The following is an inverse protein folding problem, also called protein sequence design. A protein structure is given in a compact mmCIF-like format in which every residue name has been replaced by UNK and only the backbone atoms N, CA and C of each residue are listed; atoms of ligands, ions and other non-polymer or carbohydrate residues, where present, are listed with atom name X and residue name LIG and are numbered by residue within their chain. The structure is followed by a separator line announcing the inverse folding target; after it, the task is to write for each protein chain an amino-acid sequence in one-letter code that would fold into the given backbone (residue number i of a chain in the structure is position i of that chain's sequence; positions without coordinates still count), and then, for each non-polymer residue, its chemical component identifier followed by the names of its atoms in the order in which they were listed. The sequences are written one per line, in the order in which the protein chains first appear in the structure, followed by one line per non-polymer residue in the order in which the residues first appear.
data_IF_410453884131
#
_entry.id   IF_410453884131
#
_cell.length_a   1.000
_cell.length_b   1.000
_cell.length_c   1.000
_cell.angle_alpha   90.00
_cell.angle_beta   90.00
_cell.angle_gamma   90.00
#
_symmetry.space_group_name_H-M   'P 1'
#
loop_
_entity.id
_entity.type
_entity.pdbx_description
1 polymer ?
#
# COMPACT_ATOMS: atom_id res chain seq x y z
N UNK A 1 0.18 -7.09 3.78
CA UNK A 1 0.59 -6.06 2.84
C UNK A 1 2.39 -5.28 3.68
N UNK A 2 2.24 -4.83 5.01
CA UNK A 2 3.59 -4.26 5.45
C UNK A 2 4.14 -5.31 5.28
N UNK A 3 4.11 -6.82 5.82
CA UNK A 3 4.74 -7.49 6.04
C UNK A 3 5.91 -8.28 4.53
N UNK A 4 4.61 -7.88 3.11
CA UNK A 4 5.08 -8.05 2.21
C UNK A 4 5.98 -7.11 1.85
N UNK A 5 5.70 -6.07 1.94
CA UNK A 5 6.86 -4.73 1.43
C UNK A 5 7.92 -4.98 2.43
N UNK A 6 8.50 -5.45 3.70
CA UNK A 6 9.72 -5.47 4.06
C UNK A 6 10.79 -6.09 3.28
N UNK A 7 10.14 -7.34 2.67
CA UNK A 7 11.52 -8.01 1.94
C UNK A 7 11.82 -6.64 0.77
N UNK A 8 11.23 -5.58 0.64
CA UNK A 8 11.36 -4.47 -0.74
C UNK A 8 12.82 -4.10 0.29
N UNK A 9 12.42 -3.58 1.84
CA UNK A 9 13.86 -2.41 2.38
C UNK A 9 14.99 -3.77 2.49
N UNK A 10 15.08 -5.11 2.72
CA UNK A 10 16.56 -5.71 2.49
C UNK A 10 16.72 -5.98 0.75
N UNK A 11 16.03 -5.71 -0.39
CA UNK A 11 16.70 -6.00 -1.45
C UNK A 11 16.88 -4.52 -1.75
N UNK A 12 15.85 -3.34 -1.94
CA UNK A 12 16.75 -1.96 -2.08
C UNK A 12 17.43 -1.44 -1.61
N UNK A 13 17.72 -1.98 -0.25
CA UNK A 13 18.98 -1.25 0.26
C UNK A 13 20.18 -2.30 0.31
N UNK A 14 19.89 -3.21 -0.08
CA UNK A 14 21.46 -4.20 -0.88
C UNK A 14 21.20 -3.55 -2.18
N UNK A 15 20.32 -3.24 -3.24
CA UNK A 15 21.02 -2.92 -4.35
C UNK A 15 21.64 -0.89 -4.56
N UNK A 16 20.77 -0.18 -3.36
CA UNK A 16 21.34 1.07 -3.71
C UNK A 16 22.93 1.09 -2.62
N UNK A 17 23.20 -0.07 -1.60
CA UNK A 17 24.45 -0.10 -1.00
C UNK A 17 25.25 -0.34 -1.99
N UNK A 18 24.87 -1.04 -3.36
CA UNK A 18 26.05 -2.03 -3.87
C UNK A 18 25.98 -1.26 -5.26
N UNK A 19 25.49 -0.04 -5.31
CA UNK A 19 25.29 1.13 -6.37
C UNK A 19 24.60 0.59 -7.77
N UNK A 20 24.13 -0.18 -7.58
CA UNK A 20 22.70 -1.00 -8.37
C UNK A 20 21.32 -0.47 -8.60
N UNK A 21 21.48 1.27 -9.38
CA UNK A 21 20.52 1.57 -8.97
C UNK A 21 19.00 1.51 -9.81
N UNK A 22 19.71 0.80 -11.01
CA UNK A 22 18.66 0.51 -11.88
C UNK A 22 17.59 -0.66 -11.62
N UNK A 23 18.60 -1.55 -10.59
CA UNK A 23 17.62 -2.37 -9.93
C UNK A 23 16.82 -2.66 -8.87
N UNK A 24 17.22 -1.16 -8.14
CA UNK A 24 16.35 -0.92 -7.28
C UNK A 24 15.00 -0.35 -7.42
N UNK A 25 14.85 0.67 -9.23
CA UNK A 25 13.61 0.84 -9.76
C UNK A 25 12.83 0.02 -10.26
N UNK A 26 13.56 -1.62 -10.48
CA UNK A 26 13.34 -3.13 -10.75
C UNK A 26 12.41 -3.54 -9.84
N UNK A 27 13.27 -3.29 -8.64
CA UNK A 27 12.65 -4.14 -7.65
C UNK A 27 11.10 -3.51 -7.04
N UNK A 28 11.11 -2.72 -7.04
CA UNK A 28 10.14 -1.83 -6.36
C UNK A 28 8.89 -1.62 -7.74
N UNK A 29 8.91 -1.53 -8.74
CA UNK A 29 8.09 -1.86 -9.81
C UNK A 29 7.38 -3.33 -9.69
N UNK A 30 8.34 -4.36 -9.54
CA UNK A 30 8.23 -5.61 -9.14
C UNK A 30 7.04 -5.60 -7.56
N UNK A 31 7.60 -5.38 -7.02
CA UNK A 31 6.67 -5.31 -5.86
C UNK A 31 5.76 -4.40 -5.71
N UNK A 32 5.55 -3.33 -6.18
CA UNK A 32 4.17 -2.95 -6.89
C UNK A 32 3.03 -4.01 -8.03
N UNK A 33 3.63 -4.20 -8.69
CA UNK A 33 2.56 -5.29 -9.17
C UNK A 33 2.02 -6.66 -8.92
N UNK A 34 3.33 -6.93 -7.87
CA UNK A 34 2.83 -8.50 -6.95
C UNK A 34 2.52 -8.28 -6.07
N UNK A 35 2.33 -6.71 -5.34
CA UNK A 35 1.34 -6.74 -4.26
C UNK A 35 -0.43 -5.94 -4.86
N UNK A 36 -0.31 -5.82 -5.83
CA UNK A 36 -1.59 -5.24 -6.73
C UNK A 36 -2.21 -7.11 -7.31
N UNK A 37 -1.34 -7.98 -7.81
CA UNK A 37 -1.91 -9.24 -7.76
C UNK A 37 -2.48 -9.53 -6.64
N UNK A 38 -2.06 -9.86 -5.99
CA UNK A 38 -2.18 -10.31 -3.93
C UNK A 38 -3.16 -9.60 -3.91
N UNK A 39 -3.41 -8.44 -4.11
CA UNK A 39 -4.95 -7.16 -3.94
C UNK A 39 -5.89 -7.98 -4.24
N UNK A 40 -5.69 -8.86 -5.27
CA UNK A 40 -7.16 -9.09 -6.06
C UNK A 40 -7.70 -10.40 -5.43
N UNK A 41 -7.06 -10.95 -4.84
CA UNK A 41 -7.36 -12.72 -4.33
C UNK A 41 -8.23 -12.10 -2.67
N UNK A 42 -7.45 -11.20 -2.17
CA UNK A 42 -7.89 -10.26 -0.75
C UNK A 42 -9.07 -9.34 -0.97
N UNK A 43 -8.94 -8.90 -2.05
CA UNK A 43 -10.70 -7.84 -2.42
C UNK A 43 -11.47 -9.00 -2.70
N UNK A 44 -11.53 -10.04 -3.17
CA UNK A 44 -12.26 -11.74 -3.47
C UNK A 44 -12.96 -12.20 -2.09
N UNK A 45 -11.73 -12.29 -1.22
CA UNK A 45 -12.41 -12.67 -0.11
C UNK A 45 -12.78 -11.73 1.04
N UNK A 46 -12.83 -10.73 1.13
CA UNK A 46 -13.51 -9.47 1.84
C UNK A 46 -14.81 -9.03 1.11
N UNK A 47 -14.88 -9.36 -0.39
CA UNK A 47 -16.14 -9.58 -1.01
C UNK A 47 -17.13 -10.60 -0.26
N UNK A 48 -16.85 -11.88 0.06
CA UNK A 48 -17.23 -12.89 0.28
C UNK A 48 -17.25 -12.64 1.96
N UNK A 49 -16.86 -12.00 3.00
CA UNK A 49 -16.43 -12.19 3.81
C UNK A 49 -17.60 -12.12 4.84
N UNK A 50 -18.65 -11.73 4.78
CA UNK A 50 -20.31 -11.72 5.62
C UNK A 50 -20.79 -13.20 5.14
N UNK A 51 -20.39 -14.00 3.98
CA UNK A 51 -20.78 -15.38 3.83
C UNK A 51 -20.22 -16.31 4.90
N UNK A 52 -18.51 -15.72 4.61
CA UNK A 52 -17.61 -16.42 5.50
C UNK A 52 -17.74 -16.53 6.98
N UNK A 53 -18.43 -15.24 7.37
CA UNK A 53 -18.82 -15.35 8.99
C UNK A 53 -19.59 -15.93 9.41
N UNK A 54 -20.96 -16.22 8.24
CA UNK A 54 -21.71 -16.44 8.88
C UNK A 54 -21.39 -18.47 8.93
N UNK A 55 -21.01 -18.65 7.68
CA UNK A 55 -20.61 -19.67 7.52
C UNK A 55 -19.88 -20.54 8.78
N UNK A 56 -18.86 -20.06 9.16
CA UNK A 56 -18.06 -20.28 10.59
C UNK A 56 -18.88 -20.09 12.37
N UNK A 57 -20.23 -19.35 11.67
CA UNK A 57 -21.45 -19.66 12.61
C UNK A 57 -21.41 -18.16 13.80
N UNK A 58 -20.94 -17.19 13.27
CA UNK A 58 -21.33 -15.83 13.24
C UNK A 58 -22.92 -15.36 13.60
N UNK A 59 -22.68 -14.49 14.43
CA UNK A 59 -24.20 -14.13 14.33
C UNK A 59 -24.60 -13.24 13.03
N UNK A 60 -25.50 -13.61 12.03
CA UNK A 60 -25.58 -12.31 10.93
C UNK A 60 -25.97 -10.86 10.74
N UNK A 61 -26.42 -10.47 12.08
CA UNK A 61 -26.30 -9.23 11.64
C UNK A 61 -24.61 -8.62 11.95
N UNK A 62 -23.91 -9.05 13.26
CA UNK A 62 -22.75 -8.65 13.20
C UNK A 62 -21.95 -9.19 11.77
N UNK A 63 -21.98 -10.30 11.16
CA UNK A 63 -21.46 -10.68 9.77
C UNK A 63 -21.48 -9.77 8.39
N UNK A 64 -22.98 -9.12 8.70
CA UNK A 64 -23.47 -7.85 7.91
C UNK A 64 -22.67 -6.41 8.18
N UNK A 65 -23.09 -6.57 9.06
CA UNK A 65 -22.21 -5.07 9.27
C UNK A 65 -20.69 -5.03 9.00
N UNK A 66 -19.77 -6.39 9.00
CA UNK A 66 -18.31 -6.65 8.75
C UNK A 66 -18.30 -6.68 7.48
N UNK A 67 -19.53 -7.29 6.76
CA UNK A 67 -19.33 -7.30 5.23
C UNK A 67 -19.65 -6.33 4.53
N UNK A 68 -20.75 -5.29 5.29
CA UNK A 68 -20.46 -3.96 4.57
C UNK A 68 -19.15 -3.13 4.62
N UNK A 69 -18.72 -3.36 5.95
CA UNK A 69 -17.26 -2.53 6.51
C UNK A 69 -16.16 -2.63 5.31
N UNK A 70 -16.32 -4.04 5.10
CA UNK A 70 -14.70 -4.91 4.33
C UNK A 70 -14.76 -4.52 2.82
N UNK A 71 -15.72 -4.13 2.31
CA UNK A 71 -16.17 -3.86 1.10
C UNK A 71 -15.67 -1.81 0.97
N UNK A 72 -15.70 -1.68 2.24
CA UNK A 72 -15.31 -0.21 1.79
C UNK A 72 -13.48 0.35 1.80
N UNK A 73 -13.34 -1.15 2.58
CA UNK A 73 -11.81 -1.13 2.55
C UNK A 73 -11.03 -1.46 1.50
N UNK A 74 -11.58 -2.25 0.55
CA UNK A 74 -11.29 -2.65 -0.92
C UNK A 74 -10.02 -1.31 -1.39
N UNK A 75 -10.60 -0.21 -2.01
CA UNK A 75 -10.27 0.72 -2.29
C UNK A 75 -9.09 1.15 -1.60
N UNK A 76 -8.89 1.01 0.06
CA UNK A 76 -7.84 1.41 0.66
C UNK A 76 -6.44 -0.24 0.02
N UNK A 77 -6.51 -1.13 0.13
CA UNK A 77 -5.81 -2.07 -0.06
C UNK A 77 -5.05 -1.77 -1.41
N UNK A 78 -5.66 -1.23 -2.52
CA UNK A 78 -4.49 -1.17 -3.52
C UNK A 78 -3.69 0.19 -3.32
N UNK A 79 -4.58 1.14 -2.60
CA UNK A 79 -4.01 2.14 -1.80
C UNK A 79 -2.07 1.87 -0.87
N UNK A 80 -2.26 0.83 0.00
CA UNK A 80 -1.59 0.50 0.33
C UNK A 80 -0.14 -0.59 -0.20
N UNK A 81 -0.68 -0.98 -1.71
CA UNK A 81 -0.05 -2.04 -2.43
C UNK A 81 0.90 -0.94 -2.99
N UNK A 82 0.73 0.27 -3.20
CA UNK A 82 1.56 1.35 -4.04
C UNK A 82 2.53 1.72 -3.00
N UNK A 83 1.27 2.56 -1.69
CA UNK A 83 2.26 3.21 -1.06
C UNK A 83 3.49 2.62 -0.04
N UNK A 84 3.31 1.23 0.03
CA UNK A 84 4.16 0.58 0.45
C UNK A 84 5.30 0.39 0.01
N UNK A 85 5.42 0.14 -1.02
CA UNK A 85 6.61 0.26 -1.86
C UNK A 85 7.19 1.74 -2.55
N UNK A 86 6.45 2.53 -2.91
CA UNK A 86 7.09 3.98 -2.78
C UNK A 86 7.43 4.58 -1.36
N UNK A 87 7.56 4.02 -0.11
CA UNK A 87 7.64 4.50 1.03
C UNK A 87 9.23 3.29 1.40
N UNK A 88 9.34 2.34 0.98
CA UNK A 88 10.69 1.64 1.14
C UNK A 88 11.59 2.39 -0.35
N UNK A 89 11.09 2.35 -1.31
CA UNK A 89 11.78 3.22 -2.16
C UNK A 89 12.58 4.43 -2.09
N UNK A 90 11.90 5.32 -1.16
CA UNK A 90 12.23 6.33 -0.70
C UNK A 90 13.53 6.28 0.43
N UNK A 91 13.04 5.45 1.28
CA UNK A 91 13.75 4.92 2.64
C UNK A 91 15.10 4.27 2.51
N UNK A 92 15.07 3.56 1.40
CA UNK A 92 16.45 2.84 0.63
C UNK A 92 17.42 3.81 0.21
N UNK A 93 16.99 4.68 -0.23
CA UNK A 93 17.66 6.31 -0.48
C UNK A 93 18.34 7.16 0.45
N UNK A 94 17.33 6.60 1.79
CA UNK A 94 17.82 7.97 2.66
C UNK A 94 16.92 9.43 2.40
N UNK A 95 16.02 9.04 1.78
CA UNK A 95 14.87 9.81 0.83
C UNK A 95 13.98 10.65 2.23
N UNK A 96 14.18 10.71 3.49
CA UNK A 96 13.41 10.81 4.62
C UNK A 96 12.12 12.01 4.41
N UNK A 97 12.82 13.06 4.09
CA UNK A 97 12.16 14.59 3.99
C UNK A 97 10.96 14.12 3.13
N UNK A 98 10.71 13.45 1.92
CA UNK A 98 9.68 13.71 1.02
C UNK A 98 8.82 13.18 2.17
N UNK A 99 9.10 11.96 2.66
CA UNK A 99 8.48 10.81 3.35
C UNK A 99 7.72 11.71 4.45
N UNK A 100 8.34 12.87 5.06
CA UNK A 100 8.43 13.35 6.57
C UNK A 100 6.94 14.36 5.99
N UNK A 101 7.15 14.79 4.76
CA UNK A 101 6.29 16.20 4.42
C UNK A 101 4.71 15.78 3.85
N UNK A 102 5.20 14.35 3.16
CA UNK A 102 3.92 13.83 2.93
C UNK A 102 3.51 12.97 3.55
N UNK A 103 3.67 12.87 4.99
CA UNK A 103 2.89 12.08 6.15
C UNK A 103 2.44 13.28 7.00
N UNK A 104 3.01 14.91 6.72
CA UNK A 104 2.55 15.62 7.42
C UNK A 104 1.38 16.36 6.57
N UNK A 105 1.44 16.48 5.40
CA UNK A 105 -0.29 17.07 4.45
C UNK A 105 -0.89 15.82 4.33
N UNK A 106 -0.94 15.11 4.49
CA UNK A 106 -1.95 13.65 5.12
C UNK A 106 -2.49 14.13 6.21
N UNK A 107 -1.74 14.10 7.22
CA UNK A 107 -2.05 14.55 8.61
C UNK A 107 -2.96 15.45 8.36
N UNK A 108 -2.70 16.93 7.74
CA UNK A 108 -3.33 18.32 7.37
C UNK A 108 -4.72 17.96 6.79
N UNK A 109 -4.33 16.69 5.55
CA UNK A 109 -5.77 16.34 5.10
C UNK A 109 -6.65 15.41 5.36
N UNK A 110 -6.57 14.60 6.52
CA UNK A 110 -7.18 13.60 7.29
C UNK A 110 -8.01 14.37 8.62
N UNK A 111 -6.91 15.54 9.07
CA UNK A 111 -8.06 16.23 10.01
C UNK A 111 -9.79 16.48 9.65
N UNK A 112 -9.67 17.14 8.63
CA UNK A 112 -10.89 17.94 8.00
C UNK A 112 -11.78 17.17 7.26
N UNK A 113 -10.98 15.54 6.54
CA UNK A 113 -11.81 14.96 5.53
C UNK A 113 -12.77 13.96 6.76
N UNK A 114 -11.41 13.51 7.84
CA UNK A 114 -11.84 12.98 8.82
C UNK A 114 -13.45 13.58 9.54
N UNK A 115 -13.56 14.93 9.74
CA UNK A 115 -14.14 15.97 10.48
C UNK A 115 -15.66 15.60 9.24
N UNK A 116 -15.56 16.12 8.41
CA UNK A 116 -16.24 16.15 7.13
C UNK A 116 -17.35 14.52 6.54
N UNK A 117 -16.39 13.46 6.71
CA UNK A 117 -17.35 12.21 6.80
C UNK A 117 -17.66 12.09 7.72
N UNK A 118 -17.63 12.04 8.78
CA UNK A 118 -18.17 11.47 9.74
C UNK A 118 -19.21 12.54 10.74
N UNK A 119 -19.00 13.72 10.91
CA UNK A 119 -19.81 14.82 11.24
C UNK A 119 -21.04 15.71 10.16
N UNK A 120 -20.44 15.86 9.06
CA UNK A 120 -21.11 16.81 8.14
C UNK A 120 -22.07 15.55 7.07
N UNK A 121 -21.28 14.63 6.62
CA UNK A 121 -22.30 13.55 6.01
C UNK A 121 -23.14 12.49 6.67
N UNK A 122 -22.78 12.67 8.33
CA UNK A 122 -23.40 11.80 8.83
C UNK A 122 -22.81 10.16 8.61
N UNK A 123 -21.79 9.54 7.95
CA UNK A 123 -21.37 8.48 7.78
C UNK A 123 -20.66 7.55 9.16
N UNK A 124 -20.52 7.77 10.23
CA UNK A 124 -20.25 7.45 10.92
C UNK A 124 -19.02 6.50 11.48
N UNK A 125 -19.32 5.48 11.85
CA UNK A 125 -17.20 4.57 11.46
C UNK A 125 -17.47 4.27 10.39
N UNK A 126 -18.13 3.95 9.04
CA UNK A 126 -17.44 3.84 7.91
C UNK A 126 -17.02 5.28 7.00
N UNK A 127 -17.84 6.69 7.51
CA UNK A 127 -16.81 7.87 7.32
C UNK A 127 -15.30 7.61 7.61
N UNK A 128 -15.36 6.98 9.40
CA UNK A 128 -13.71 7.04 9.60
C UNK A 128 -12.97 6.11 8.60
N UNK A 129 -13.34 5.10 8.26
CA UNK A 129 -12.55 4.16 7.61
C UNK A 129 -12.42 4.36 6.32
N UNK A 130 -13.48 5.64 5.40
CA UNK A 130 -13.43 5.83 4.11
C UNK A 130 -12.46 7.07 4.20
N UNK A 131 -12.12 8.01 5.46
CA UNK A 131 -10.80 8.82 5.94
C UNK A 131 -9.57 8.37 5.63
N UNK A 132 -9.19 7.25 5.88
CA UNK A 132 -8.00 6.59 6.29
C UNK A 132 -7.89 6.00 4.92
N UNK A 133 -8.40 5.61 4.37
CA UNK A 133 -8.15 5.09 2.86
C UNK A 133 -7.80 6.39 2.45
N UNK A 134 -8.45 7.47 1.84
CA UNK A 134 -8.42 8.89 1.10
C UNK A 134 -7.31 9.37 1.55
N UNK A 135 -6.79 9.20 2.69
CA UNK A 135 -5.28 9.84 3.07
C UNK A 135 -4.58 9.24 2.33
N UNK A 136 -4.45 7.52 2.17
CA UNK A 136 -3.73 6.87 1.80
C UNK A 136 -3.41 7.12 0.34
N UNK A 137 -4.78 7.56 -0.47
CA UNK A 137 -4.61 7.39 -1.93
C UNK A 137 -3.74 8.97 -2.38
N UNK A 138 -4.00 10.38 -1.32
CA UNK A 138 -3.72 11.29 -1.28
C UNK A 138 -1.86 11.50 -0.74
N UNK A 139 -1.44 10.49 0.51
CA UNK A 139 -0.30 10.12 0.52
C UNK A 139 0.53 9.27 -0.78
N UNK A 140 -0.10 8.31 -1.62
CA UNK A 140 0.75 7.45 -2.43
C UNK A 140 0.67 8.73 -4.07
N UNK A 141 -0.62 9.73 -3.95
CA UNK A 141 -0.13 11.15 -5.36
C UNK A 141 1.09 11.57 -4.89
N UNK A 142 1.15 12.30 -3.51
CA UNK A 142 2.31 13.02 -3.40
C UNK A 142 3.55 12.31 -3.50
N UNK A 143 3.75 11.43 -3.26
CA UNK A 143 4.89 10.81 -3.42
C UNK A 143 5.32 10.28 -4.85
N UNK A 144 4.49 9.29 -5.45
CA UNK A 144 4.34 9.31 -6.69
C UNK A 144 4.65 10.54 -7.59
N UNK A 145 4.26 11.99 -7.27
CA UNK A 145 4.70 12.70 -8.11
C UNK A 145 6.33 13.48 -7.65
N UNK A 146 6.67 13.34 -6.57
CA UNK A 146 7.66 13.47 -5.96
C UNK A 146 8.82 12.79 -6.73
N UNK A 147 8.68 11.24 -6.67
CA UNK A 147 9.53 10.27 -7.11
C UNK A 147 9.47 10.40 -9.05
N UNK A 148 8.55 10.95 -9.80
CA UNK A 148 8.34 11.71 -10.72
C UNK A 148 9.22 12.14 -11.42
N UNK A 149 9.16 13.97 -10.44
CA UNK A 149 9.65 14.64 -10.81
C UNK A 149 11.30 15.34 -10.27
N UNK A 150 11.27 14.72 -9.11
CA UNK A 150 12.32 14.99 -8.17
C UNK A 150 13.97 14.37 -8.47
N UNK A 151 15.02 15.19 -9.40
CA UNK A 151 15.83 15.13 -9.70
C UNK A 151 17.04 13.70 -9.04
N UNK A 152 16.70 13.49 -7.38
CA UNK A 152 17.21 12.97 -6.96
C UNK A 152 16.79 11.58 -7.22
N UNK A 153 15.61 11.12 -7.85
CA UNK A 153 15.14 10.09 -8.36
C UNK A 153 15.19 9.54 -9.63
N UNK A 154 16.06 10.31 -10.58
CA UNK A 154 15.75 10.52 -12.00
C UNK A 154 17.29 8.94 -12.16
N UNK A 155 17.91 9.05 -11.05
CA UNK A 155 18.76 7.64 -11.47
C UNK A 155 18.29 6.24 -10.73
N UNK A 156 17.25 6.28 -9.90
CA UNK A 156 16.92 5.13 -9.16
C UNK A 156 15.30 4.55 -9.99
N UNK A 157 14.89 5.62 -10.54
CA UNK A 157 13.46 5.58 -11.63
C UNK A 157 13.91 4.51 -12.62
N UNK A 158 13.87 3.31 -12.97
CA UNK A 158 14.04 2.34 -13.97
C UNK A 158 12.92 2.74 -14.75
N UNK A 159 13.12 2.53 -16.11
CA UNK A 159 11.70 2.75 -17.40
C UNK A 159 11.40 1.44 -16.98
N UNK A 160 10.08 1.45 -17.60
CA UNK A 160 9.02 0.03 -17.36
C UNK A 160 9.63 -0.75 -18.23
N UNK A 161 10.66 -2.02 -17.55
CA UNK A 161 11.14 -3.02 -18.06
C UNK A 161 10.12 -4.20 -18.04
N UNK A 162 10.09 -4.99 -18.56
CA UNK A 162 9.52 -6.21 -19.08
C UNK A 162 10.03 -7.40 -17.88
N UNK A 163 11.52 -6.71 -17.46
CA UNK A 163 11.64 -7.36 -16.28
C UNK A 163 10.86 -7.50 -14.54
N UNK A 164 10.02 -6.38 -14.71
CA UNK A 164 9.36 -5.84 -13.71
C UNK A 164 7.81 -7.26 -13.30
N UNK A 165 7.90 -7.24 -14.27
CA UNK A 165 6.59 -8.66 -14.51
C UNK A 165 7.23 -9.91 -14.74
N UNK A 166 8.57 -10.44 -15.02
CA UNK A 166 9.18 -11.50 -14.05
C UNK A 166 9.56 -11.76 -12.85
N UNK A 167 9.56 -12.55 -12.52
CA UNK A 167 9.54 -12.91 -10.76
C UNK A 167 9.07 -12.67 -9.65
N UNK A 168 7.70 -12.70 -10.25
CA UNK A 168 6.63 -12.82 -9.69
C UNK A 168 6.67 -13.78 -8.04
N UNK A 169 6.93 -14.99 -8.89
CA UNK A 169 6.60 -16.12 -7.71
C UNK A 169 8.11 -16.06 -6.51
N UNK A 170 9.10 -16.01 -7.05
CA UNK A 170 10.28 -15.23 -6.05
C UNK A 170 10.45 -14.52 -5.34
N UNK A 171 9.30 -13.64 -5.37
CA UNK A 171 9.38 -11.98 -4.43
C UNK A 171 7.79 -12.48 -3.67
N UNK A 172 6.94 -13.47 -3.83
CA UNK A 172 6.17 -14.00 -3.17
C UNK A 172 7.23 -14.76 -2.37
N UNK A 173 7.87 -16.28 -2.93
CA UNK A 173 8.39 -16.49 -1.75
C UNK A 173 9.39 -16.01 -0.69
N UNK A 174 9.91 -14.90 -0.83
CA UNK A 174 10.68 -13.72 0.35
C UNK A 174 10.05 -13.04 0.76
N UNK A 175 8.75 -12.49 0.32
CA UNK A 175 7.57 -11.50 1.02
C UNK A 175 6.74 -12.83 2.01
N UNK A 176 7.10 -14.08 1.73
CA UNK A 176 5.80 -14.72 2.52
C UNK A 176 6.17 -14.95 3.96
N UNK A 177 7.54 -15.77 4.24
CA UNK A 177 8.23 -15.23 5.10
C UNK A 177 8.24 -13.54 6.30
N UNK A 178 8.54 -13.15 5.28
CA UNK A 178 8.47 -11.48 5.93
C UNK A 178 7.24 -10.75 6.29
N UNK A 179 5.99 -11.73 5.64
CA UNK A 179 4.41 -10.99 5.57
C UNK A 179 4.29 -12.35 7.03
N UNK A 180 4.59 -13.43 7.77
CA UNK A 180 4.35 -14.47 8.75
C UNK A 180 5.10 -13.77 10.33
N UNK A 181 6.50 -13.36 9.64
CA UNK A 181 6.83 -12.53 10.98
C UNK A 181 6.34 -11.22 11.76
N UNK A 182 5.54 -10.46 10.89
CA UNK A 182 4.59 -9.73 11.34
C UNK A 182 3.42 -10.15 11.73
#
# INVERSE_FOLDING_TARGET
QLGMASALETLCGQAYGAEQYERLGIYTQRAVVTLLIVCIPLSLILVYIEKILCFVGQDPLVAHEAGSFAIYLIPGLFASALLQPLLKFLQSQSLTLPMLYSSFAGLCFHAPVCWLLIFKFGLGHIGGSLCVRLSYWFSVAILAFYVKLSPSCKRTLASLSKDSFGGFCDFLKLSFPSAAMI
#
